data_IF_871563772769
#
_entry.id   IF_871563772769
#
_cell.length_a   1.000
_cell.length_b   1.000
_cell.length_c   1.000
_cell.angle_alpha   90.00
_cell.angle_beta   90.00
_cell.angle_gamma   90.00
#
_symmetry.space_group_name_H-M   'P 1'
#
loop_
_entity.id
_entity.type
_entity.pdbx_description
1 polymer ?
#
# COMPACT_ATOMS: atom_id res chain seq x y z
N UNK A 1 -29.84 9.24 -12.87
CA UNK A 1 -28.33 9.54 -12.45
C UNK A 1 -27.66 9.12 -11.47
N UNK A 2 -26.92 7.60 -12.42
CA UNK A 2 -26.03 6.75 -11.12
C UNK A 2 -24.94 7.96 -10.84
N UNK A 3 -25.14 7.66 -9.56
CA UNK A 3 -23.57 8.33 -8.66
C UNK A 3 -22.91 6.96 -8.88
N UNK A 4 -21.43 7.11 -9.69
CA UNK A 4 -20.34 6.58 -9.43
C UNK A 4 -19.61 5.93 -8.02
N UNK A 5 -20.52 5.52 -7.09
CA UNK A 5 -20.34 5.40 -5.98
C UNK A 5 -20.66 3.86 -6.28
N UNK A 6 -21.05 3.37 -6.97
CA UNK A 6 -21.25 1.78 -7.19
C UNK A 6 -19.90 1.14 -7.98
N UNK A 7 -18.77 1.60 -7.39
CA UNK A 7 -17.83 0.82 -7.62
C UNK A 7 -16.44 1.01 -6.65
N UNK A 8 -17.15 1.13 -5.24
CA UNK A 8 -16.02 1.17 -4.49
C UNK A 8 -15.64 -0.65 -4.38
N UNK A 9 -16.32 -1.94 -4.65
CA UNK A 9 -16.37 -3.04 -4.26
C UNK A 9 -14.76 -3.73 -5.28
N UNK A 10 -14.83 -2.70 -6.66
CA UNK A 10 -13.86 -3.24 -7.47
C UNK A 10 -12.44 -2.73 -7.26
N UNK A 11 -12.78 -1.56 -6.41
CA UNK A 11 -10.94 -1.01 -5.78
C UNK A 11 -10.49 -1.20 -4.50
N UNK A 12 -10.22 -3.29 -4.76
CA UNK A 12 -9.99 -4.11 -4.06
C UNK A 12 -8.74 -4.55 -4.25
N UNK A 13 -7.15 -3.77 -4.56
CA UNK A 13 -6.33 -4.40 -5.06
C UNK A 13 -5.68 -5.26 -4.41
N UNK A 14 -5.84 -5.99 -3.28
CA UNK A 14 -5.86 -7.29 -3.00
C UNK A 14 -6.48 -8.66 -3.21
N UNK A 15 -7.06 -8.38 -4.20
CA UNK A 15 -7.65 -9.98 -4.37
C UNK A 15 -7.01 -10.69 -5.41
N UNK A 16 -6.48 -12.21 -5.46
CA UNK A 16 -6.04 -12.82 -6.37
C UNK A 16 -5.46 -12.17 -7.82
N UNK A 17 -6.58 -12.08 -8.34
CA UNK A 17 -6.94 -11.36 -9.89
C UNK A 17 -6.24 -10.25 -10.25
N UNK A 18 -5.78 -9.03 -8.75
CA UNK A 18 -4.99 -7.70 -9.16
C UNK A 18 -3.29 -8.75 -9.30
N UNK A 19 -2.75 -9.79 -8.86
CA UNK A 19 -1.53 -10.43 -9.05
C UNK A 19 -1.05 -11.00 -9.97
N UNK A 20 -2.70 -11.59 -10.70
CA UNK A 20 -2.60 -12.46 -11.71
C UNK A 20 -2.52 -11.33 -13.61
N UNK A 21 -3.34 -9.66 -12.80
CA UNK A 21 -3.24 -8.93 -13.99
C UNK A 21 -2.34 -8.08 -14.19
N UNK A 22 -1.37 -7.67 -13.15
CA UNK A 22 -0.67 -6.85 -12.74
C UNK A 22 0.83 -8.01 -13.27
N UNK A 23 0.87 -9.25 -13.11
CA UNK A 23 1.77 -9.90 -13.66
C UNK A 23 1.42 -10.31 -15.45
N UNK A 24 0.84 -10.82 -15.61
CA UNK A 24 0.41 -11.57 -17.22
C UNK A 24 -0.29 -10.29 -18.19
N UNK A 25 -1.20 -9.34 -17.34
CA UNK A 25 -1.87 -8.61 -18.04
C UNK A 25 -3.28 -8.81 -18.41
N UNK A 26 -3.74 -10.17 -17.36
CA UNK A 26 -5.23 -10.39 -17.27
C UNK A 26 -5.61 -10.82 -16.41
N UNK A 27 -7.04 -11.16 -16.33
CA UNK A 27 -7.49 -12.04 -14.66
C UNK A 27 -7.47 -13.95 -15.42
N UNK A 28 -7.63 -13.97 -16.15
CA UNK A 28 -8.02 -15.05 -17.18
C UNK A 28 -7.15 -16.20 -16.69
N UNK A 29 -8.31 -17.49 -16.24
CA UNK A 29 -7.30 -18.42 -15.40
C UNK A 29 -6.73 -19.35 -16.82
N UNK A 30 -7.09 -19.47 -17.66
CA UNK A 30 -6.62 -20.49 -18.74
C UNK A 30 -5.53 -20.00 -19.10
N UNK A 31 -5.12 -18.62 -19.46
CA UNK A 31 -3.56 -18.15 -19.56
C UNK A 31 -2.85 -18.40 -18.56
N UNK A 32 -3.40 -18.24 -17.22
CA UNK A 32 -2.61 -18.66 -15.80
C UNK A 32 -2.22 -19.75 -15.77
N UNK A 33 -3.08 -20.86 -16.29
CA UNK A 33 -2.70 -22.63 -16.14
C UNK A 33 -1.61 -22.88 -17.92
N UNK A 34 -1.53 -21.66 -18.74
CA UNK A 34 -0.88 -21.76 -19.79
C UNK A 34 0.79 -21.80 -19.15
N UNK A 35 0.81 -20.52 -18.20
CA UNK A 35 2.13 -19.79 -17.68
C UNK A 35 2.78 -21.02 -17.13
N UNK A 36 1.89 -21.81 -16.25
CA UNK A 36 2.24 -22.73 -15.22
C UNK A 36 3.08 -23.82 -16.04
N UNK A 37 1.93 -24.74 -17.24
CA UNK A 37 2.38 -25.59 -18.25
C UNK A 37 3.71 -25.51 -19.19
N UNK A 38 3.80 -24.12 -19.39
CA UNK A 38 4.78 -23.44 -20.14
C UNK A 38 6.55 -23.43 -19.26
N UNK A 39 5.83 -23.49 -18.10
CA UNK A 39 6.91 -23.38 -16.74
C UNK A 39 7.40 -22.12 -17.06
N UNK A 40 6.87 -21.06 -17.13
CA UNK A 40 7.34 -19.61 -16.76
C UNK A 40 7.89 -18.85 -15.88
N UNK A 41 8.77 -17.95 -15.53
CA UNK A 41 8.96 -17.70 -14.14
C UNK A 41 9.53 -16.10 -13.92
N UNK A 42 8.54 -15.48 -12.99
CA UNK A 42 8.66 -14.04 -12.53
C UNK A 42 9.33 -14.57 -11.17
N UNK A 43 10.08 -13.63 -11.09
CA UNK A 43 10.93 -13.37 -9.63
C UNK A 43 10.05 -11.69 -9.04
N UNK A 44 9.59 -11.72 -7.86
CA UNK A 44 8.83 -10.70 -7.59
C UNK A 44 8.63 -10.05 -6.03
N UNK A 45 8.78 -8.91 -5.96
CA UNK A 45 8.67 -8.47 -4.69
C UNK A 45 7.92 -8.66 -3.41
N UNK A 46 8.13 -8.95 -2.15
CA UNK A 46 7.23 -9.28 -1.02
C UNK A 46 7.80 -8.28 -0.19
N UNK A 47 6.37 -7.71 0.83
CA UNK A 47 6.50 -7.04 2.28
C UNK A 47 6.77 -7.84 3.01
N UNK A 48 7.28 -8.17 4.39
CA UNK A 48 6.99 -8.82 5.23
C UNK A 48 6.92 -7.77 6.57
N UNK A 49 5.55 -7.54 7.21
CA UNK A 49 4.54 -6.93 7.97
C UNK A 49 5.01 -7.68 9.35
N UNK A 50 5.42 -6.54 10.40
CA UNK A 50 5.69 -6.64 11.03
C UNK A 50 4.44 -5.94 12.55
N UNK A 51 4.88 -6.67 13.55
CA UNK A 51 4.46 -5.47 15.03
C UNK A 51 4.99 -5.88 16.30
N UNK A 52 5.57 -4.66 16.94
CA UNK A 52 6.95 -5.33 17.63
C UNK A 52 8.14 -6.25 17.23
N UNK A 53 8.42 -6.21 16.88
CA UNK A 53 9.30 -7.37 16.42
C UNK A 53 8.64 -8.56 15.93
N UNK A 54 7.48 -8.91 15.77
CA UNK A 54 6.99 -10.27 15.20
C UNK A 54 6.18 -9.93 13.94
N UNK A 55 6.88 -11.05 12.95
CA UNK A 55 6.64 -11.11 11.92
C UNK A 55 4.86 -11.49 11.80
N UNK A 56 3.78 -10.52 11.34
CA UNK A 56 2.67 -10.55 11.24
C UNK A 56 1.98 -11.91 9.98
N UNK A 57 2.59 -10.87 8.64
CA UNK A 57 2.47 -11.82 7.30
C UNK A 57 3.09 -10.91 6.49
N UNK A 58 3.24 -11.61 5.02
CA UNK A 58 3.66 -11.57 3.78
C UNK A 58 2.72 -10.69 2.78
N UNK A 59 2.98 -9.48 2.44
CA UNK A 59 2.14 -8.90 1.53
C UNK A 59 2.97 -8.81 -0.05
N UNK A 60 2.13 -9.72 -1.05
CA UNK A 60 2.79 -9.20 -2.38
C UNK A 60 2.21 -8.18 -3.25
N UNK A 61 1.03 -7.58 -2.53
CA UNK A 61 0.17 -6.44 -3.46
C UNK A 61 0.00 -5.44 -2.80
N UNK A 62 -0.83 -5.43 -1.70
CA UNK A 62 -1.17 -4.11 -1.24
C UNK A 62 -1.37 -3.92 0.18
N UNK A 63 -0.86 -2.76 0.69
CA UNK A 63 -1.37 -2.43 2.07
C UNK A 63 -2.09 -1.39 2.30
N UNK A 64 -2.94 -1.60 3.02
CA UNK A 64 -3.99 -0.29 2.70
C UNK A 64 -4.63 0.08 4.46
N UNK A 65 -4.22 1.43 4.95
CA UNK A 65 -4.91 1.82 6.17
C UNK A 65 -5.96 2.98 5.91
N UNK A 66 -6.84 3.16 7.12
CA UNK A 66 -7.75 4.09 6.84
C UNK A 66 -8.82 3.42 6.11
N UNK A 67 -9.20 4.66 4.93
CA UNK A 67 -10.06 4.18 4.51
C UNK A 67 -10.67 2.55 3.72
N UNK A 68 -9.21 2.39 3.14
CA UNK A 68 -9.40 0.85 2.41
C UNK A 68 -9.31 -0.40 3.67
N UNK A 69 -8.38 0.01 4.71
CA UNK A 69 -8.54 -1.07 5.64
C UNK A 69 -10.26 -1.07 6.75
N UNK A 70 -10.72 -0.09 6.61
CA UNK A 70 -12.03 0.03 7.14
C UNK A 70 -13.12 -0.16 6.30
N UNK A 71 -12.88 -0.75 4.97
CA UNK A 71 -13.93 -1.50 4.01
C UNK A 71 -13.73 -2.43 4.14
N UNK A 72 -12.49 -3.27 3.95
CA UNK A 72 -12.27 -4.60 4.70
C UNK A 72 -12.89 -4.93 5.47
N UNK A 73 -12.38 -4.07 7.00
CA UNK A 73 -12.97 -4.72 8.22
C UNK A 73 -14.66 -4.71 8.31
N UNK A 74 -15.65 -3.95 7.37
CA UNK A 74 -16.75 -3.79 7.42
C UNK A 74 -17.45 -4.63 6.56
N UNK A 75 -16.74 -4.87 5.48
CA UNK A 75 -16.89 -5.93 4.33
C UNK A 75 -17.11 -7.45 5.28
N UNK A 76 -16.24 -7.56 5.70
CA UNK A 76 -16.13 -8.92 6.28
C UNK A 76 -17.07 -9.30 7.40
N UNK A 77 -17.62 -8.18 8.38
CA UNK A 77 -19.00 -8.84 8.47
C UNK A 77 -20.23 -8.78 8.01
N UNK A 78 -20.00 -8.62 6.73
CA UNK A 78 -21.33 -8.51 5.38
C UNK A 78 -21.27 -9.50 4.71
N UNK A 79 -19.98 -11.15 4.53
CA UNK A 79 -19.95 -12.38 3.63
C UNK A 79 -21.00 -12.18 2.89
N UNK A 80 -22.23 -12.43 3.69
CA UNK A 80 -23.75 -13.11 3.16
C UNK A 80 -23.95 -12.39 1.79
N UNK A 81 -24.02 -10.72 2.13
CA UNK A 81 -23.87 -9.92 1.10
C UNK A 81 -23.29 -10.40 -0.82
N UNK A 82 -22.23 -11.69 -0.86
CA UNK A 82 -21.23 -11.79 -1.64
C UNK A 82 -20.64 -10.26 -2.16
N UNK A 83 -19.92 -10.29 -3.28
CA UNK A 83 -19.78 -8.86 -3.91
C UNK A 83 -20.10 -7.74 -3.71
N UNK A 84 -20.87 -7.57 -3.32
CA UNK A 84 -21.68 -6.52 -2.95
C UNK A 84 -21.13 -5.34 -1.83
N UNK A 85 -20.82 -6.41 -0.59
CA UNK A 85 -20.50 -6.08 0.55
C UNK A 85 -19.41 -5.19 0.83
N UNK A 86 -18.54 -5.25 -0.34
CA UNK A 86 -17.54 -4.40 -0.95
C UNK A 86 -18.23 -3.06 -1.42
N UNK A 87 -19.17 -2.92 -1.91
CA UNK A 87 -19.80 -1.36 -2.34
C UNK A 87 -20.51 -0.92 -1.33
N UNK A 88 -21.15 -1.83 -0.54
CA UNK A 88 -22.29 -1.01 0.36
C UNK A 88 -20.72 -0.62 1.69
N UNK A 89 -19.83 -1.29 2.06
CA UNK A 89 -19.12 -0.87 2.78
C UNK A 89 -18.18 0.29 2.57
N UNK A 90 -17.79 0.38 1.15
CA UNK A 90 -16.81 1.50 0.32
C UNK A 90 -17.88 3.00 0.75
N UNK A 91 -19.31 2.85 0.07
CA UNK A 91 -20.19 3.62 0.00
C UNK A 91 -20.44 4.29 1.76
N UNK A 92 -20.53 3.43 3.15
CA UNK A 92 -20.64 3.43 4.05
C UNK A 92 -19.00 4.26 4.48
N UNK A 93 -18.36 4.10 4.50
CA UNK A 93 -16.97 4.22 4.58
C UNK A 93 -16.81 6.05 3.99
N UNK A 94 -16.79 5.46 2.93
CA UNK A 94 -16.68 7.14 2.07
C UNK A 94 -17.71 8.18 3.00
N UNK A 95 -19.12 8.13 3.45
CA UNK A 95 -19.69 8.59 3.91
C UNK A 95 -19.25 9.27 5.32
N UNK A 96 -18.80 8.17 6.41
CA UNK A 96 -18.46 8.30 7.39
C UNK A 96 -17.10 9.31 6.90
N UNK A 97 -15.80 9.07 6.38
CA UNK A 97 -15.40 9.99 6.07
C UNK A 97 -13.90 10.11 7.55
N UNK A 98 -13.61 9.35 8.13
CA UNK A 98 -12.89 9.31 9.13
C UNK A 98 -11.33 9.38 8.76
N UNK A 99 -10.94 10.17 9.67
CA UNK A 99 -9.33 10.11 9.71
C UNK A 99 -8.30 9.87 10.40
N UNK A 100 -7.38 9.24 10.51
CA UNK A 100 -6.27 8.38 11.17
C UNK A 100 -5.46 9.70 11.80
N UNK A 101 -5.12 9.98 12.84
CA UNK A 101 -3.57 10.82 13.35
C UNK A 101 -2.50 10.22 13.61
N UNK A 102 -1.51 9.81 13.36
CA UNK A 102 -0.04 9.44 13.59
C UNK A 102 0.99 9.79 12.71
N UNK A 103 2.37 8.67 12.39
CA UNK A 103 3.63 9.41 12.27
C UNK A 103 3.88 8.19 11.23
N UNK A 104 4.17 8.34 10.31
CA UNK A 104 4.46 7.52 9.03
C UNK A 104 6.27 8.10 8.88
N UNK A 105 7.14 6.92 9.42
CA UNK A 105 8.59 6.91 8.95
C UNK A 105 9.20 5.81 8.12
N UNK A 106 9.70 6.57 7.23
CA UNK A 106 10.01 5.65 6.09
C UNK A 106 11.58 5.53 5.27
N UNK A 107 12.50 4.82 5.11
CA UNK A 107 13.42 4.79 4.43
C UNK A 107 13.83 4.59 2.60
N UNK A 108 13.62 5.78 1.63
CA UNK A 108 13.71 6.30 0.96
C UNK A 108 14.56 4.97 -0.46
N UNK A 109 13.67 4.60 -1.14
CA UNK A 109 14.63 3.77 -1.97
C UNK A 109 15.92 3.83 -2.91
N UNK A 110 16.98 4.79 -2.46
CA UNK A 110 18.31 5.60 -3.01
C UNK A 110 18.72 4.72 -4.21
N UNK A 111 19.11 3.64 -4.38
CA UNK A 111 18.95 2.46 -5.15
C UNK A 111 18.38 2.29 -6.35
N UNK A 112 17.44 2.14 -6.16
CA UNK A 112 16.16 2.19 -7.16
C UNK A 112 16.09 2.79 -7.94
N UNK A 113 16.18 2.96 -9.41
CA UNK A 113 15.82 3.44 -10.61
C UNK A 113 14.54 3.66 -10.41
N UNK A 114 14.30 4.85 -10.79
CA UNK A 114 12.96 5.81 -10.77
C UNK A 114 12.37 6.53 -9.95
N UNK A 115 11.20 7.44 -10.91
CA UNK A 115 10.06 8.06 -9.74
C UNK A 115 8.80 6.76 -9.83
N UNK A 116 7.78 6.93 -8.70
CA UNK A 116 6.61 6.54 -8.39
C UNK A 116 5.90 6.77 -9.49
N UNK A 117 5.84 8.40 -10.16
CA UNK A 117 5.81 9.10 -11.36
C UNK A 117 6.56 8.75 -12.79
N UNK A 118 7.04 7.40 -13.11
CA UNK A 118 7.65 7.43 -14.36
C UNK A 118 6.36 7.26 -15.03
N UNK A 119 6.62 7.92 -16.15
CA UNK A 119 6.09 7.18 -17.50
C UNK A 119 5.79 5.78 -17.87
N UNK A 120 6.86 5.31 -17.41
CA UNK A 120 7.16 3.43 -18.06
C UNK A 120 6.64 2.66 -17.03
N UNK A 121 5.64 2.27 -17.37
CA UNK A 121 5.22 0.78 -16.60
C UNK A 121 6.03 -0.66 -16.35
N UNK A 122 6.41 -1.45 -15.61
CA UNK A 122 6.86 -2.60 -15.77
C UNK A 122 6.29 -3.50 -16.41
N UNK A 123 6.62 -3.94 -17.50
CA UNK A 123 6.93 -5.10 -18.24
C UNK A 123 7.86 -6.33 -18.59
N UNK A 124 7.31 -7.33 -19.03
CA UNK A 124 8.00 -8.41 -19.69
C UNK A 124 9.63 -8.24 -19.93
N UNK A 125 10.34 -8.68 -19.39
CA UNK A 125 12.22 -8.02 -19.51
C UNK A 125 12.67 -6.79 -19.16
N UNK A 126 11.70 -6.33 -17.86
CA UNK A 126 11.99 -5.04 -17.69
C UNK A 126 13.66 -5.03 -16.97
N UNK A 127 13.91 -3.78 -17.45
CA UNK A 127 15.29 -3.31 -17.27
C UNK A 127 16.12 -3.47 -16.05
N UNK A 128 14.81 -2.17 -15.54
CA UNK A 128 14.76 -2.04 -13.89
C UNK A 128 14.96 -3.17 -12.68
N UNK A 129 14.10 -3.98 -13.04
CA UNK A 129 14.03 -5.00 -12.06
C UNK A 129 14.99 -6.14 -12.29
N UNK A 130 15.51 -6.50 -13.40
CA UNK A 130 16.62 -7.62 -14.01
C UNK A 130 17.87 -6.51 -13.78
N UNK A 131 18.39 -5.23 -13.34
CA UNK A 131 19.25 -4.40 -12.82
C UNK A 131 19.42 -5.01 -11.11
N UNK A 132 18.34 -4.50 -10.11
CA UNK A 132 18.01 -4.61 -9.10
C UNK A 132 18.81 -6.45 -8.50
N UNK A 133 18.05 -6.98 -9.42
CA UNK A 133 18.76 -8.71 -9.46
C UNK A 133 19.91 -8.97 -8.91
N UNK A 134 20.90 -8.45 -10.08
CA UNK A 134 22.11 -8.36 -10.18
C UNK A 134 22.68 -7.79 -8.84
N UNK A 135 22.35 -6.51 -8.73
CA UNK A 135 22.77 -5.65 -7.62
C UNK A 135 22.08 -6.38 -6.26
N UNK A 136 21.37 -7.19 -5.82
CA UNK A 136 21.25 -8.06 -4.78
C UNK A 136 21.92 -9.51 -4.93
N UNK A 137 22.46 -9.93 -5.72
CA UNK A 137 23.28 -11.41 -6.50
C UNK A 137 24.90 -10.95 -5.95
N UNK A 138 25.06 -9.78 -6.31
CA UNK A 138 26.46 -8.55 -5.83
C UNK A 138 26.29 -8.80 -4.13
N UNK A 139 25.51 -7.92 -3.91
CA UNK A 139 25.56 -7.94 -2.31
C UNK A 139 25.40 -9.18 -1.68
N UNK A 140 24.69 -10.06 -1.54
CA UNK A 140 24.63 -11.44 -0.95
C UNK A 140 26.06 -12.36 -0.96
N UNK A 141 26.49 -11.99 -2.68
CA UNK A 141 27.84 -12.45 -2.71
C UNK A 141 28.91 -11.51 -1.49
N UNK A 142 28.94 -10.24 -1.60
CA UNK A 142 29.46 -9.66 -0.71
C UNK A 142 29.62 -10.18 0.84
N UNK A 143 28.12 -10.23 1.48
CA UNK A 143 28.07 -10.70 2.79
C UNK A 143 28.64 -11.84 2.31
N UNK A 144 28.39 -13.23 1.90
CA UNK A 144 29.01 -14.59 1.98
C UNK A 144 30.84 -14.24 2.01
N UNK A 145 30.84 -12.86 1.25
CA UNK A 145 32.60 -13.11 1.82
C UNK A 145 33.10 -11.74 3.35
N UNK A 146 32.27 -11.41 3.90
CA UNK A 146 32.00 -11.00 5.02
C UNK A 146 32.83 -9.48 4.60
N UNK A 147 32.86 -8.77 3.34
CA UNK A 147 32.87 -7.65 2.62
C UNK A 147 31.83 -6.78 3.04
N UNK A 148 31.54 -6.64 3.95
CA UNK A 148 30.27 -5.62 4.26
C UNK A 148 30.80 -4.55 4.37
N UNK A 149 30.08 -3.90 3.70
CA UNK A 149 30.25 -1.84 3.14
C UNK A 149 29.88 -1.38 4.29
N UNK A 150 30.89 -0.80 4.97
CA UNK A 150 30.63 0.50 5.95
C UNK A 150 29.16 0.80 5.91
N UNK A 151 28.02 0.84 7.10
CA UNK A 151 26.60 1.26 7.48
C UNK A 151 26.43 2.07 6.75
N UNK A 152 25.39 2.05 5.40
CA UNK A 152 25.05 3.16 4.49
C UNK A 152 23.96 4.16 5.79
N UNK A 153 24.27 5.46 5.66
CA UNK A 153 23.62 5.93 6.67
C UNK A 153 21.95 6.10 5.95
N UNK A 154 21.37 4.94 6.71
CA UNK A 154 19.97 5.27 6.20
C UNK A 154 19.00 6.21 7.10
N UNK A 155 18.83 7.29 5.85
CA UNK A 155 18.55 8.51 6.21
C UNK A 155 16.71 7.96 6.00
N UNK A 156 16.07 8.23 7.56
CA UNK A 156 14.39 8.18 8.04
C UNK A 156 13.98 9.31 7.48
N UNK A 157 13.01 9.37 6.77
CA UNK A 157 12.26 10.25 6.54
C UNK A 157 10.83 10.66 7.62
N UNK A 158 10.62 11.42 8.49
CA UNK A 158 9.32 11.16 9.20
C UNK A 158 7.89 12.34 8.64
N UNK A 159 6.69 11.99 8.57
CA UNK A 159 6.02 12.57 8.40
C UNK A 159 4.61 11.98 9.36
N UNK A 160 4.84 12.92 10.47
CA UNK A 160 3.12 13.65 11.30
C UNK A 160 2.33 14.21 10.03
N UNK A 161 0.63 13.38 10.78
CA UNK A 161 0.06 14.13 10.10
C UNK A 161 -1.34 13.30 9.86
N UNK A 162 -2.48 13.88 9.89
CA UNK A 162 -3.77 13.27 9.68
C UNK A 162 -4.01 12.58 8.24
N UNK A 163 -4.51 11.35 8.36
CA UNK A 163 -4.49 10.58 7.28
C UNK A 163 -5.81 10.13 7.14
N UNK A 164 -6.16 9.97 5.78
CA UNK A 164 -7.54 9.46 5.19
C UNK A 164 -7.54 8.00 5.08
N UNK A 165 -5.73 8.02 4.21
CA UNK A 165 -5.45 6.42 3.76
C UNK A 165 -4.66 6.55 3.82
N UNK A 166 -3.77 5.27 4.03
CA UNK A 166 -1.71 5.09 3.39
C UNK A 166 -2.01 3.59 3.50
N UNK A 167 -1.52 4.02 1.89
CA UNK A 167 -1.09 2.32 1.06
C UNK A 167 0.34 2.34 0.89
N UNK A 168 0.51 1.14 0.58
CA UNK A 168 1.74 0.59 0.31
C UNK A 168 1.55 -0.39 -0.85
N UNK A 169 2.00 -0.18 -1.82
CA UNK A 169 2.34 -1.28 -3.30
C UNK A 169 3.25 -1.40 -3.68
N UNK A 170 3.62 -3.22 -3.63
CA UNK A 170 4.53 -3.74 -3.86
C UNK A 170 4.38 -3.76 -5.74
N UNK A 171 3.37 -3.47 -6.82
CA UNK A 171 3.57 -3.35 -7.47
C UNK A 171 2.35 -2.89 -8.14
N UNK A 172 2.02 -2.34 -9.18
CA UNK A 172 1.21 -1.53 -9.87
C UNK A 172 -0.44 -1.25 -9.80
N UNK A 173 -0.88 -2.86 -9.26
CA UNK A 173 -2.13 -3.30 -8.23
C UNK A 173 -3.31 -2.90 -9.44
N UNK A 174 -3.12 -3.09 -10.47
CA UNK A 174 -3.63 -3.18 -11.62
C UNK A 174 -5.21 -4.12 -11.98
N UNK A 175 -5.90 -3.46 -12.56
CA UNK A 175 -7.77 -4.61 -12.69
C UNK A 175 -7.94 -3.96 -13.64
N UNK A 176 -9.35 -4.96 -14.60
CA UNK A 176 -9.76 -4.53 -15.25
C UNK A 176 -10.81 -3.37 -14.65
N UNK A 177 -10.95 -2.98 -14.07
CA UNK A 177 -11.62 -1.37 -14.05
C UNK A 177 -10.25 0.16 -13.34
N UNK A 178 -9.32 -0.88 -13.27
CA UNK A 178 -7.84 0.18 -13.28
C UNK A 178 -7.07 -0.28 -13.47
N UNK A 179 -6.91 -0.18 -14.85
CA UNK A 179 -6.00 -0.93 -16.31
C UNK A 179 -4.68 -0.32 -15.60
N UNK A 180 -4.25 0.97 -15.14
CA UNK A 180 -3.07 1.68 -14.83
C UNK A 180 -2.97 1.22 -13.30
N UNK A 181 -3.56 0.67 -12.36
CA UNK A 181 -3.54 0.36 -11.04
C UNK A 181 -3.48 1.92 -10.20
N UNK A 182 -2.97 1.78 -8.91
CA UNK A 182 -2.98 2.53 -7.80
C UNK A 182 -1.61 3.02 -7.80
N UNK A 183 -0.54 1.92 -8.61
CA UNK A 183 0.88 2.96 -8.46
C UNK A 183 1.36 2.34 -10.24
N UNK A 184 0.97 2.72 -11.15
CA UNK A 184 1.34 2.35 -12.42
C UNK A 184 3.14 2.33 -12.98
N UNK A 185 3.98 2.86 -12.05
CA UNK A 185 4.99 3.06 -12.81
C UNK A 185 5.86 1.97 -11.57
N UNK A 186 4.94 1.12 -10.55
CA UNK A 186 5.45 0.50 -9.55
C UNK A 186 6.50 -1.22 -9.84
N UNK A 187 7.26 -1.02 -9.78
CA UNK A 187 7.56 -2.02 -10.35
C UNK A 187 7.98 -3.54 -9.37
N UNK A 188 8.03 -4.89 -10.25
CA UNK A 188 7.62 -6.30 -9.46
C UNK A 188 8.45 -6.76 -8.51
N UNK A 189 10.00 -6.08 -9.35
CA UNK A 189 11.36 -6.91 -8.75
C UNK A 189 12.31 -6.25 -8.46
N UNK A 190 11.98 -4.62 -8.13
CA UNK A 190 12.80 -4.06 -7.70
C UNK A 190 13.50 -3.33 -6.57
N UNK A 191 13.56 -4.07 -5.58
CA UNK A 191 13.51 -4.33 -4.25
C UNK A 191 12.66 -3.09 -3.20
N UNK A 192 11.58 -2.36 -3.86
CA UNK A 192 10.54 -1.29 -3.58
C UNK A 192 9.25 -1.16 -3.41
N UNK A 193 8.68 -0.51 -2.60
CA UNK A 193 7.02 0.03 -2.75
C UNK A 193 6.55 1.54 -3.04
N UNK A 194 5.90 1.90 -2.95
CA UNK A 194 5.25 3.08 -3.23
C UNK A 194 4.59 2.98 -2.14
N UNK A 195 4.78 3.68 -1.28
CA UNK A 195 4.36 4.40 -0.32
C UNK A 195 3.39 5.73 -0.70
N UNK A 196 2.08 5.51 -0.75
CA UNK A 196 1.45 6.87 -1.00
C UNK A 196 0.01 7.15 0.16
N UNK A 197 0.72 8.40 0.79
CA UNK A 197 0.06 9.03 1.83
C UNK A 197 -0.78 9.81 1.32
N UNK A 198 -2.55 10.18 1.74
CA UNK A 198 -3.79 10.58 1.80
C UNK A 198 -3.88 11.12 2.74
N UNK A 199 -3.57 12.64 2.86
CA UNK A 199 -3.88 13.66 4.01
C UNK A 199 -5.32 13.75 3.98
N UNK A 200 -5.91 14.31 5.27
CA UNK A 200 -7.13 15.07 5.25
C UNK A 200 -7.73 16.14 4.40
N UNK A 201 -8.72 15.77 3.32
CA UNK A 201 -9.18 16.66 2.67
C UNK A 201 -10.72 16.70 2.77
N UNK A 202 -11.49 17.63 1.58
CA UNK A 202 -12.51 17.59 1.38
C UNK A 202 -13.21 16.18 0.89
N UNK A 203 -14.93 15.60 1.39
CA UNK A 203 -15.08 14.72 0.95
C UNK A 203 -15.11 14.54 -1.12
N UNK A 204 -15.46 15.58 -1.20
CA UNK A 204 -15.31 16.55 -2.76
C UNK A 204 -13.96 15.70 -3.65
N UNK A 205 -12.82 16.49 -2.92
CA UNK A 205 -11.98 16.47 -3.05
C UNK A 205 -11.05 14.76 -2.99
N UNK A 206 -11.32 14.05 -2.17
CA UNK A 206 -11.32 12.68 -1.66
C UNK A 206 -12.08 11.40 -3.09
N UNK A 207 -13.42 11.80 -3.49
CA UNK A 207 -14.02 11.44 -4.31
C UNK A 207 -13.48 11.99 -6.14
N UNK A 208 -12.75 12.71 -6.03
CA UNK A 208 -11.88 13.49 -7.26
C UNK A 208 -10.56 12.49 -7.04
N UNK A 209 -10.02 12.33 -6.41
CA UNK A 209 -9.08 11.20 -6.33
C UNK A 209 -9.55 9.55 -6.34
N UNK A 210 -10.59 9.27 -5.63
CA UNK A 210 -10.77 7.96 -6.52
C UNK A 210 -11.49 7.59 -7.68
N UNK A 211 -11.98 8.66 -8.21
CA UNK A 211 -12.64 8.73 -9.38
C UNK A 211 -10.95 8.42 -10.47
N UNK A 212 -10.27 9.04 -10.00
CA UNK A 212 -8.97 9.72 -10.65
C UNK A 212 -8.56 8.05 -11.14
N UNK A 213 -8.30 7.44 -10.47
CA UNK A 213 -8.26 5.92 -10.75
C UNK A 213 -9.13 5.14 -11.82
N UNK A 214 -9.91 5.21 -12.23
CA UNK A 214 -10.42 5.17 -13.68
C UNK A 214 -10.23 5.44 -14.93
N UNK A 215 -9.11 6.36 -14.84
CA UNK A 215 -8.90 7.40 -15.88
C UNK A 215 -7.30 7.37 -15.77
N UNK A 216 -6.71 8.16 -17.17
CA UNK A 216 -4.91 7.88 -17.17
C UNK A 216 -4.04 8.78 -16.94
N UNK A 217 -5.32 9.53 -16.01
CA UNK A 217 -4.41 10.76 -15.45
C UNK A 217 -3.36 10.16 -14.68
N UNK A 218 -2.36 11.28 -14.27
CA UNK A 218 -1.30 11.12 -13.09
C UNK A 218 -2.03 10.84 -11.60
N UNK A 219 -2.40 9.81 -10.99
CA UNK A 219 -3.05 9.07 -10.17
C UNK A 219 -2.67 10.49 -8.06
N UNK A 220 -1.45 10.95 -8.61
CA UNK A 220 -0.84 11.68 -7.67
C UNK A 220 -0.74 13.23 -7.51
N UNK A 221 -1.23 13.87 -8.69
CA UNK A 221 -1.45 14.87 -8.60
C UNK A 221 -3.00 15.33 -7.82
N UNK A 222 -2.24 15.87 -6.74
CA UNK A 222 -3.17 16.10 -6.05
C UNK A 222 -1.82 16.84 -4.35
N UNK A 223 -2.82 17.80 -4.07
CA UNK A 223 -1.91 18.66 -3.35
C UNK A 223 -1.82 17.94 -1.52
N UNK A 224 -2.82 17.18 -1.79
CA UNK A 224 -3.23 16.31 -0.51
C UNK A 224 -2.50 14.76 -0.62
N UNK A 225 -1.69 14.62 -1.47
CA UNK A 225 -1.43 12.88 -2.17
C UNK A 225 0.07 12.99 -1.65
N UNK A 226 0.58 12.51 -0.86
CA UNK A 226 2.36 12.48 -1.42
C UNK A 226 2.35 10.58 -1.81
N UNK A 227 3.63 10.92 -2.33
CA UNK A 227 3.98 9.26 -2.77
C UNK A 227 5.59 9.50 -2.51
N UNK A 228 6.45 8.20 -2.42
CA UNK A 228 7.43 7.86 -2.40
C UNK A 228 8.14 6.21 -2.08
N UNK A 229 8.97 6.01 -2.85
CA UNK A 229 9.74 4.83 -3.20
C UNK A 229 9.99 4.50 -2.32
N UNK A 230 10.08 3.66 -1.18
CA UNK A 230 10.82 3.08 0.18
C UNK A 230 10.86 1.89 0.10
N UNK A 231 11.93 1.36 0.79
CA UNK A 231 12.85 -0.27 1.11
C UNK A 231 12.03 -0.32 2.32
N UNK A 232 11.66 0.60 3.00
CA UNK A 232 11.41 0.05 4.52
C UNK A 232 10.20 1.30 4.98
N UNK A 233 8.97 1.00 5.51
CA UNK A 233 8.46 2.09 6.21
C UNK A 233 7.65 1.23 7.70
N UNK A 234 7.38 2.21 8.40
CA UNK A 234 6.78 1.96 9.55
C UNK A 234 5.79 3.18 10.18
N UNK A 235 4.79 2.97 10.71
CA UNK A 235 2.89 3.66 11.18
C UNK A 235 3.26 3.32 12.63
N UNK A 236 3.27 4.83 12.79
CA UNK A 236 2.43 4.40 14.37
C UNK A 236 1.38 5.58 14.25
N UNK A 237 -0.07 5.17 15.23
CA UNK A 237 -1.18 6.01 15.46
C UNK A 237 -0.57 6.95 16.51
N UNK A 238 -1.32 7.56 16.69
CA UNK A 238 -0.99 8.87 17.59
C UNK A 238 -1.49 8.18 19.30
N UNK A 239 -2.19 8.05 19.27
CA UNK A 239 -2.64 6.94 20.66
C UNK A 239 -1.99 6.25 21.43
N UNK A 240 -0.78 5.56 20.47
CA UNK A 240 -0.15 4.84 21.17
C UNK A 240 1.07 5.48 21.49
N UNK A 241 1.33 6.61 20.42
CA UNK A 241 3.01 7.24 20.62
C UNK A 241 2.45 8.02 22.66
N UNK A 242 1.20 8.69 22.76
CA UNK A 242 0.31 9.23 23.65
C UNK A 242 0.98 8.37 25.45
N UNK A 243 0.76 6.84 24.76
CA UNK A 243 0.66 6.07 26.14
C UNK A 243 2.32 5.62 25.92
N UNK A 244 2.99 5.58 25.18
CA UNK A 244 4.80 5.37 25.35
C UNK A 244 5.28 7.02 26.30
N UNK A 245 4.36 8.19 26.57
CA UNK A 245 5.09 9.35 26.45
C UNK A 245 4.67 9.54 27.90
N UNK A 246 5.36 8.33 28.80
CA UNK A 246 6.10 8.37 30.14
C UNK A 246 4.45 8.32 31.59
N UNK A 247 4.25 7.20 31.90
CA UNK A 247 3.09 7.41 33.01
C UNK A 247 3.10 8.25 34.58
N UNK A 248 4.31 9.14 34.42
CA UNK A 248 5.18 9.11 35.64
C UNK A 248 4.91 11.05 35.91
N UNK A 249 4.22 11.60 34.91
CA UNK A 249 3.75 13.01 34.73
C UNK A 249 2.79 13.01 36.11
N UNK A 250 1.64 12.34 36.75
CA UNK A 250 0.83 12.48 37.10
C UNK A 250 0.98 12.41 38.98
N UNK A 251 2.12 13.35 39.21
CA UNK A 251 1.83 13.31 40.39
C UNK A 251 2.16 14.86 40.99
N UNK A 252 0.67 15.22 41.55
CA UNK A 252 0.59 15.81 43.05
C UNK A 252 0.51 17.60 41.84
N UNK A 253 -0.58 18.13 41.93
CA UNK A 253 -1.04 19.24 42.30
C UNK A 253 -2.43 19.64 42.48
N UNK A 254 -2.84 19.37 44.27
CA UNK A 254 -4.20 19.58 44.79
C UNK A 254 -4.56 21.04 45.11
N UNK A 255 -5.78 21.55 45.41
CA UNK A 255 -6.11 23.14 45.05
C UNK A 255 -5.99 24.09 44.11
N UNK A 256 -7.15 24.27 43.66
CA UNK A 256 -7.30 25.79 43.23
C UNK A 256 -8.44 26.03 42.13
N UNK A 257 -9.60 25.71 42.27
CA UNK A 257 -10.59 26.59 41.37
C UNK A 257 -11.26 26.41 39.89
N UNK A 258 -12.39 25.99 40.21
CA UNK A 258 -13.17 26.06 39.06
C UNK A 258 -13.04 26.64 38.02
N UNK A 259 -13.65 26.31 36.88
CA UNK A 259 -13.99 26.37 35.64
C UNK A 259 -14.97 25.18 34.54
N UNK A 260 -16.35 25.36 34.36
CA UNK A 260 -16.87 24.70 33.48
C UNK A 260 -16.69 23.30 32.39
N UNK A 261 -16.24 22.25 32.78
CA UNK A 261 -15.72 21.75 31.36
C UNK A 261 -17.28 20.01 31.70
N UNK A 262 -17.65 20.51 30.68
CA UNK A 262 -19.02 19.04 30.77
C UNK A 262 -17.65 18.30 29.85
N UNK A 263 -17.50 17.17 30.82
CA UNK A 263 -17.16 15.71 30.39
C UNK A 263 -18.16 15.02 29.60
N UNK A 264 -18.49 15.10 28.44
CA UNK A 264 -19.04 14.74 27.44
C UNK A 264 -18.30 14.59 25.93
N UNK A 265 -17.43 14.21 25.54
CA UNK A 265 -17.87 13.44 24.32
C UNK A 265 -16.88 12.39 25.07
N UNK A 266 -17.07 10.72 25.28
CA UNK A 266 -16.91 9.72 25.17
C UNK A 266 -16.90 9.26 23.69
N UNK A 267 -16.25 10.03 23.04
CA UNK A 267 -15.48 9.52 21.31
C UNK A 267 -14.27 8.65 21.48
N UNK A 268 -14.94 7.66 21.91
CA UNK A 268 -14.03 6.12 21.38
C UNK A 268 -12.43 6.53 20.31
N UNK A 269 -11.42 6.55 20.38
CA UNK A 269 -10.48 6.81 19.01
C UNK A 269 -10.83 5.96 18.68
N UNK A 270 -11.26 6.37 17.51
CA UNK A 270 -11.68 5.01 16.32
C UNK A 270 -10.63 4.97 15.62
N UNK A 271 -10.17 3.75 15.92
CA UNK A 271 -8.84 2.29 15.55
C UNK A 271 -9.16 2.37 14.07
N UNK A 272 -8.59 2.60 13.41
CA UNK A 272 -8.31 1.79 11.36
C UNK A 272 -7.96 0.20 11.70
N UNK A 273 -7.91 -0.40 10.78
CA UNK A 273 -7.08 -1.74 10.52
C UNK A 273 -6.69 -1.48 9.31
N UNK A 274 -5.57 -2.68 9.03
CA UNK A 274 -4.71 -2.48 7.84
C UNK A 274 -5.74 -4.01 6.94
N UNK A 275 -5.67 -3.33 5.34
CA UNK A 275 -5.78 -4.33 5.02
C UNK A 275 -4.83 -4.85 4.39
N UNK A 276 -4.24 -6.37 4.39
CA UNK A 276 -3.27 -6.58 3.65
C UNK A 276 -3.69 -7.70 2.82
N UNK A 277 -3.60 -7.14 1.82
CA UNK A 277 -3.81 -8.66 0.19
C UNK A 277 -5.28 -8.77 0.55
N UNK A 278 -6.66 -8.07 0.23
CA UNK A 278 -7.88 -8.35 0.90
C UNK A 278 -7.61 -8.56 1.91
N UNK A 279 -7.55 -8.71 3.58
CA UNK A 279 -7.53 -9.37 4.32
C UNK A 279 -6.84 -8.17 5.49
N UNK A 280 -7.89 -8.69 6.30
CA UNK A 280 -7.63 -7.84 7.86
C UNK A 280 -6.55 -8.16 9.03
N UNK A 281 -5.31 -6.89 8.98
CA UNK A 281 -4.62 -6.92 10.12
C UNK A 281 -4.85 -6.96 11.85
N UNK A 282 -4.83 -7.23 12.40
CA UNK A 282 -5.46 -6.59 13.92
C UNK A 282 -4.44 -6.39 14.59
N UNK A 283 -3.53 -5.09 13.70
CA UNK A 283 -2.58 -4.16 14.63
C UNK A 283 -2.46 -2.40 13.88
N UNK A 284 -2.72 -1.80 15.01
CA UNK A 284 -2.71 -0.59 14.01
C UNK A 284 -1.09 0.21 13.93
N UNK A 285 -0.24 -0.07 14.43
CA UNK A 285 1.44 0.11 14.13
C UNK A 285 2.06 -0.99 14.05
N UNK A 286 2.64 -0.50 12.73
CA UNK A 286 2.96 -1.64 11.51
C UNK A 286 4.61 -1.35 11.12
N UNK A 287 5.37 -2.00 11.05
CA UNK A 287 6.79 -2.05 10.39
C UNK A 287 6.45 -2.80 9.04
N UNK A 288 7.52 -2.13 7.73
CA UNK A 288 7.06 -2.85 6.72
C UNK A 288 8.04 -2.97 6.07
N UNK A 289 9.17 -3.85 5.22
CA UNK A 289 10.11 -4.64 4.80
C UNK A 289 10.23 -4.88 3.65
N UNK A 290 10.64 -4.84 2.61
CA UNK A 290 10.60 -5.04 1.05
C UNK A 290 11.91 -6.18 1.27
N UNK A 291 11.72 -7.12 0.49
CA UNK A 291 12.59 -8.21 -0.06
C UNK A 291 12.42 -8.41 -1.38
N UNK A 292 13.91 -8.01 -1.58
CA UNK A 292 13.57 -8.10 -2.98
C UNK A 292 13.59 -9.59 -4.07
N UNK A 293 12.71 -10.15 -4.87
CA UNK A 293 12.89 -10.85 -5.69
C UNK A 293 12.23 -12.01 -5.15
N UNK A 294 11.76 -12.16 -3.87
CA UNK A 294 11.58 -13.56 -2.86
C UNK A 294 11.05 -14.28 -3.39
N UNK A 295 9.69 -14.21 -3.97
CA UNK A 295 9.03 -15.27 -4.63
C UNK A 295 9.03 -15.09 -6.13
N UNK A 296 8.69 -16.57 -6.75
CA UNK A 296 9.01 -17.07 -8.23
C UNK A 296 6.87 -17.31 -8.20
N UNK A 297 6.51 -16.85 -9.27
CA UNK A 297 5.17 -16.84 -10.07
C UNK A 297 5.30 -17.66 -11.46
N UNK A 298 4.75 -18.36 -11.56
CA UNK A 298 4.14 -18.99 -13.11
C UNK A 298 3.58 -17.58 -13.66
N UNK A 299 4.54 -17.08 -14.22
CA UNK A 299 4.14 -15.70 -14.95
C UNK A 299 5.26 -14.97 -15.91
N UNK A 300 4.71 -14.64 -17.11
CA UNK A 300 6.59 -13.72 -17.96
C UNK A 300 6.37 -12.19 -17.73
N UNK A 301 5.34 -11.64 -17.07
CA UNK A 301 5.33 -10.10 -17.51
C UNK A 301 4.29 -9.82 -18.65
N UNK A 302 3.70 -8.84 -18.70
CA UNK A 302 2.82 -7.87 -19.16
C UNK A 302 3.34 -7.80 -20.68
N UNK A 303 3.37 -8.19 -21.66
CA UNK A 303 4.70 -8.26 -22.85
C UNK A 303 3.82 -6.38 -23.65
N UNK A 304 4.78 -6.21 -24.44
CA UNK A 304 4.00 -5.06 -25.57
C UNK A 304 3.13 -5.27 -26.56
N UNK A 305 2.01 -4.68 -26.12
CA UNK A 305 1.44 -5.23 -27.85
C UNK A 305 2.13 -4.46 -28.60
N UNK A 306 2.28 -5.34 -30.03
CA UNK A 306 3.02 -5.20 -31.40
C UNK A 306 2.38 -4.13 -32.04
N UNK A 307 2.71 -2.74 -32.29
CA UNK A 307 1.93 -1.99 -32.82
C UNK A 307 1.74 -2.60 -34.43
N UNK A 308 0.64 -2.22 -35.00
CA UNK A 308 0.28 -2.86 -36.16
C UNK A 308 1.13 -2.16 -37.09
N UNK A 309 1.66 -2.47 -38.41
CA UNK A 309 2.38 -2.03 -39.12
C UNK A 309 1.44 -1.04 -39.73
N UNK A 310 2.28 0.10 -39.44
CA UNK A 310 1.76 1.45 -40.11
C UNK A 310 1.77 1.22 -41.62
N UNK A 311 -0.17 1.05 -42.48
CA UNK A 311 -0.56 1.11 -43.43
C UNK A 311 -0.09 1.91 -44.49
#
# INVERSE_FOLDING_TARGET
MRLPLAGFATFFPGSTDCVCYSTVGTDDAETSALHIIVGDSLAMDVSAVHHGGTLLRYSASLLGYGFYGDIIRDSEKKRWMGLIRYDFSGLKTFLSHHYYEGTASFLPAQHTVGSPRDGKPCRAGCFVCRQSRQQLEEEQKKALYGLENSEELEEWKVVCGKFLAINAMNMCCACARSPGGLSPAAHLGDGSLDLILIRKCSRFNFLRFLIRHTNQRDQFDFTFVEVYRVKKFQFVPKHLEDEDSDPSARGKQRFGETCSQHSSCCCAVSRSSWNCDGEVLHGTAIEVRVHCQLVRLFARGIEEEAKPPRS
#
